data_IF_345309207960
#
_entry.id   IF_345309207960
#
_cell.length_a   1.000
_cell.length_b   1.000
_cell.length_c   1.000
_cell.angle_alpha   90.00
_cell.angle_beta   90.00
_cell.angle_gamma   90.00
#
_symmetry.space_group_name_H-M   'P 1'
#
loop_
_entity.id
_entity.type
_entity.pdbx_description
1 polymer ?
#
# COMPACT_ATOMS: atom_id res chain seq x y z
N UNK A 1 51.53 -5.40 -31.63
CA UNK A 1 51.78 -6.02 -30.49
C UNK A 1 49.98 -5.73 -29.74
N UNK A 2 49.15 -6.76 -29.98
CA UNK A 2 47.66 -6.69 -29.33
C UNK A 2 47.93 -7.85 -28.17
N UNK A 3 48.01 -6.82 -26.94
CA UNK A 3 47.79 -7.87 -25.75
C UNK A 3 46.89 -7.20 -24.55
N UNK A 4 45.82 -8.21 -24.81
CA UNK A 4 44.82 -8.90 -23.87
C UNK A 4 44.60 -7.23 -22.95
N UNK A 5 43.05 -6.78 -22.72
CA UNK A 5 42.23 -7.61 -22.35
C UNK A 5 41.98 -8.29 -21.19
N UNK A 6 42.43 -8.09 -20.06
CA UNK A 6 42.10 -8.59 -19.41
C UNK A 6 42.20 -7.42 -17.93
N UNK A 7 41.19 -7.43 -17.17
CA UNK A 7 40.62 -6.62 -16.09
C UNK A 7 39.39 -6.32 -15.53
N UNK A 8 38.59 -7.64 -15.61
CA UNK A 8 37.36 -7.59 -14.66
C UNK A 8 37.67 -8.00 -13.29
N UNK A 9 37.03 -7.17 -12.41
CA UNK A 9 36.99 -7.66 -11.18
C UNK A 9 37.00 -6.57 -9.79
N UNK A 10 36.01 -6.82 -9.80
CA UNK A 10 35.26 -5.80 -8.41
C UNK A 10 34.95 -4.49 -8.32
N UNK A 11 34.47 -3.65 -7.87
CA UNK A 11 33.33 -3.98 -6.67
C UNK A 11 31.78 -3.29 -7.26
N UNK A 12 31.37 -4.51 -7.61
CA UNK A 12 29.67 -4.66 -6.95
C UNK A 12 29.06 -4.90 -5.61
N UNK A 13 29.38 -3.72 -4.90
CA UNK A 13 28.98 -3.74 -3.27
C UNK A 13 28.38 -2.27 -3.16
N UNK A 14 27.31 -1.92 -3.18
CA UNK A 14 25.95 -1.07 -2.49
C UNK A 14 24.86 -1.09 -2.99
N UNK A 15 24.48 -2.05 -2.96
CA UNK A 15 22.56 -2.66 -2.89
C UNK A 15 22.99 -2.99 -1.50
N UNK A 16 22.60 -1.99 -0.52
CA UNK A 16 22.19 -2.81 0.78
C UNK A 16 22.40 -1.46 1.69
N UNK A 17 20.97 -1.10 2.46
CA UNK A 17 20.24 -0.18 3.54
C UNK A 17 19.57 0.75 3.22
N UNK A 18 18.21 0.37 3.42
CA UNK A 18 17.17 1.11 3.37
C UNK A 18 16.29 1.26 2.03
N UNK A 19 16.23 -0.19 1.45
CA UNK A 19 15.03 -0.28 0.95
C UNK A 19 13.88 -1.44 1.89
N UNK A 20 13.17 -0.67 2.86
CA UNK A 20 11.85 -1.92 3.60
C UNK A 20 10.62 -1.15 3.23
N UNK A 21 10.47 -0.11 2.77
CA UNK A 21 9.25 0.56 2.72
C UNK A 21 8.66 -0.18 1.72
N UNK A 22 8.72 -0.54 0.52
CA UNK A 22 8.14 -1.10 -0.66
C UNK A 22 7.30 -2.60 0.03
N UNK A 23 7.91 -3.25 0.96
CA UNK A 23 6.84 -4.26 1.12
C UNK A 23 5.70 -4.26 2.29
N UNK A 24 5.99 -3.19 3.10
CA UNK A 24 4.84 -3.01 3.86
C UNK A 24 3.45 -2.15 3.12
N UNK A 25 4.32 -1.41 2.20
CA UNK A 25 3.81 -0.62 1.28
C UNK A 25 2.50 -1.23 0.70
N UNK A 26 3.23 -2.70 0.07
CA UNK A 26 2.61 -3.70 -0.88
C UNK A 26 1.65 -4.34 -0.36
N UNK A 27 1.42 -4.76 0.76
CA UNK A 27 0.31 -5.19 2.02
C UNK A 27 -0.26 -4.13 2.46
N UNK A 28 -0.32 -3.01 2.71
CA UNK A 28 -1.39 -1.74 2.74
C UNK A 28 -1.93 -1.51 1.67
N UNK A 29 -1.39 -1.07 0.40
CA UNK A 29 -1.94 -1.07 -1.03
C UNK A 29 -2.46 -2.12 -1.17
N UNK A 30 -2.24 -3.40 -0.98
CA UNK A 30 -4.10 -4.87 -0.92
C UNK A 30 -4.88 -4.70 -0.25
N UNK A 31 -4.57 -4.19 0.78
CA UNK A 31 -5.77 -4.50 1.86
C UNK A 31 -6.57 -2.93 1.63
N UNK A 32 -6.06 -1.46 1.05
CA UNK A 32 -6.81 -0.62 0.67
C UNK A 32 -7.69 -1.26 -0.58
N UNK A 33 -6.74 -1.62 -1.91
CA UNK A 33 -7.99 -1.64 -2.89
C UNK A 33 -9.38 -2.77 -2.40
N UNK A 34 -8.91 -3.70 -1.66
CA UNK A 34 -9.74 -4.21 -1.21
C UNK A 34 -10.77 -3.99 -0.69
N UNK A 35 -10.37 -2.82 0.26
CA UNK A 35 -11.73 -1.64 0.80
C UNK A 35 -12.45 -0.66 0.25
N UNK A 36 -11.53 -0.41 -0.99
CA UNK A 36 -12.35 0.30 -1.92
C UNK A 36 -12.97 -0.36 -3.07
N UNK A 37 -13.01 -1.52 -3.36
CA UNK A 37 -13.72 -2.35 -4.24
C UNK A 37 -14.61 -2.77 -3.52
N UNK A 38 -14.56 -3.22 -2.22
CA UNK A 38 -16.38 -3.78 -1.25
C UNK A 38 -16.96 -2.64 -1.06
N UNK A 39 -16.24 -1.37 -0.62
CA UNK A 39 -17.12 0.06 -0.34
C UNK A 39 -18.10 -0.28 -1.82
N UNK A 40 -17.88 0.51 -3.01
CA UNK A 40 -18.27 0.76 -4.03
C UNK A 40 -19.59 -0.54 -4.28
N UNK A 41 -19.40 -1.39 -3.63
CA UNK A 41 -20.37 -2.62 -3.71
C UNK A 41 -21.38 -2.59 -2.35
N UNK A 42 -21.24 -1.95 -1.53
CA UNK A 42 -21.67 -1.72 -0.47
C UNK A 42 -23.39 -0.98 -0.56
N UNK A 43 -23.21 0.20 -1.20
CA UNK A 43 -23.73 1.44 -1.87
C UNK A 43 -24.85 1.66 -0.80
N UNK A 44 -24.05 1.85 0.50
CA UNK A 44 -25.01 2.24 1.84
C UNK A 44 -24.27 3.68 1.96
N UNK A 45 -25.17 4.57 2.43
CA UNK A 45 -24.92 5.92 3.24
C UNK A 45 -23.87 6.32 4.32
N UNK A 46 -22.94 5.23 4.92
CA UNK A 46 -21.99 5.29 5.63
C UNK A 46 -20.69 4.39 5.15
N UNK A 47 -20.23 5.23 3.79
CA UNK A 47 -18.77 4.53 4.03
C UNK A 47 -17.88 4.58 4.62
N UNK A 48 -17.83 5.39 5.74
CA UNK A 48 -16.65 5.52 6.52
C UNK A 48 -16.59 4.55 7.86
N UNK A 49 -18.00 4.37 8.00
CA UNK A 49 -18.00 3.69 9.13
C UNK A 49 -17.93 1.85 8.62
N UNK A 50 -17.94 1.90 7.47
CA UNK A 50 -17.82 0.20 6.74
C UNK A 50 -16.44 0.33 7.07
N UNK A 51 -15.38 1.08 6.10
CA UNK A 51 -14.06 1.60 5.90
C UNK A 51 -13.34 1.21 7.44
N UNK A 52 -13.73 2.02 8.40
CA UNK A 52 -13.17 2.15 9.72
C UNK A 52 -13.06 0.40 10.39
N UNK A 53 -14.49 -0.16 10.58
CA UNK A 53 -14.65 -1.35 10.20
C UNK A 53 -13.96 -2.32 10.04
N UNK A 54 -13.31 -2.19 8.79
CA UNK A 54 -12.99 -3.51 7.73
C UNK A 54 -11.81 -3.19 7.66
N UNK A 55 -10.67 -1.72 8.13
CA UNK A 55 -9.58 -1.62 8.44
C UNK A 55 -9.17 -2.74 9.63
N UNK A 56 -9.77 -2.31 11.00
CA UNK A 56 -9.48 -3.26 11.97
C UNK A 56 -9.63 -4.81 11.84
N UNK A 57 -10.46 -5.37 10.98
CA UNK A 57 -10.52 -6.72 10.25
C UNK A 57 -9.54 -7.62 9.56
N UNK A 58 -9.26 -6.42 8.42
CA UNK A 58 -8.03 -7.00 7.12
C UNK A 58 -6.63 -6.76 8.12
N UNK A 59 -6.42 -5.44 8.55
CA UNK A 59 -5.34 -5.30 9.58
C UNK A 59 -4.70 -6.74 10.74
N UNK A 60 -5.64 -6.98 11.25
CA UNK A 60 -5.91 -8.45 12.55
C UNK A 60 -4.86 -9.38 11.82
N UNK A 61 -5.18 -9.38 10.37
CA UNK A 61 -4.03 -10.53 9.60
C UNK A 61 -2.73 -10.31 9.23
N UNK A 62 -2.63 -8.93 9.15
CA UNK A 62 -1.01 -9.01 9.44
C UNK A 62 -0.15 -8.57 10.46
N UNK A 63 -0.31 -9.49 11.60
CA UNK A 63 0.44 -10.07 12.69
C UNK A 63 1.14 -8.66 13.37
N UNK A 64 2.58 -8.97 12.73
CA UNK A 64 3.49 -7.42 12.93
C UNK A 64 3.08 -6.34 12.67
N UNK A 65 2.91 -6.17 11.50
CA UNK A 65 2.27 -4.96 10.52
C UNK A 65 0.73 -4.14 11.36
N UNK A 66 0.02 -4.99 12.33
CA UNK A 66 -1.09 -4.69 12.76
C UNK A 66 -1.18 -3.18 13.26
N UNK A 67 -0.61 -2.88 13.82
CA UNK A 67 -0.42 -1.26 14.46
C UNK A 67 -0.25 -0.25 13.22
N UNK A 68 0.46 -0.68 12.40
CA UNK A 68 0.79 0.83 11.39
C UNK A 68 0.40 0.52 10.14
N UNK A 69 -0.57 -0.96 10.30
CA UNK A 69 -1.46 -1.35 9.05
C UNK A 69 -2.91 0.00 9.34
N UNK A 70 -3.53 -0.38 10.77
CA UNK A 70 -4.94 -0.04 11.21
C UNK A 70 -4.19 2.12 10.91
N UNK A 71 -3.40 2.60 11.62
CA UNK A 71 -2.82 3.79 11.74
C UNK A 71 -3.09 4.22 10.42
N UNK A 72 -2.04 3.68 9.81
CA UNK A 72 -1.87 4.36 7.83
C UNK A 72 -3.43 4.69 7.15
N UNK A 73 -4.07 3.43 7.83
CA UNK A 73 -5.58 3.24 6.86
C UNK A 73 -6.70 4.33 7.25
N UNK A 74 -6.58 4.24 8.87
CA UNK A 74 -7.25 5.35 9.18
C UNK A 74 -7.09 6.04 9.16
N UNK A 75 -6.27 6.89 8.92
CA UNK A 75 -5.30 8.32 8.88
C UNK A 75 -6.04 8.33 7.40
N UNK A 76 -5.60 7.43 6.13
CA UNK A 76 -6.42 8.26 5.11
C UNK A 76 -8.07 8.03 4.65
N UNK A 77 -8.45 7.50 5.87
CA UNK A 77 -10.56 7.17 5.92
C UNK A 77 -11.05 8.40 4.80
N UNK A 78 -10.72 9.83 5.18
CA UNK A 78 -11.65 10.88 4.98
C UNK A 78 -11.50 11.32 3.20
N UNK A 79 -10.01 10.98 2.87
CA UNK A 79 -9.87 11.05 1.27
C UNK A 79 -10.11 9.99 0.75
N UNK A 80 -9.95 8.43 0.96
CA UNK A 80 -10.88 7.59 0.75
C UNK A 80 -12.08 7.43 0.58
N UNK A 81 -13.21 8.10 1.62
CA UNK A 81 -14.08 8.30 1.32
C UNK A 81 -14.93 9.31 -0.06
N UNK A 82 -13.73 10.25 -0.26
CA UNK A 82 -13.57 11.05 -1.29
C UNK A 82 -13.58 10.15 -3.00
N UNK A 83 -12.65 9.88 -2.57
CA UNK A 83 -12.36 9.06 -3.83
C UNK A 83 -13.36 7.93 -4.59
N UNK A 84 -13.91 7.63 -3.25
CA UNK A 84 -14.84 6.19 -3.53
C UNK A 84 -15.97 6.81 -4.12
N UNK A 85 -16.52 8.05 -3.55
CA UNK A 85 -17.39 8.71 -4.44
C UNK A 85 -17.60 9.70 -5.48
N UNK A 86 -16.28 9.94 -6.03
CA UNK A 86 -15.70 10.32 -7.27
C UNK A 86 -15.98 8.89 -8.09
N UNK A 87 -16.18 7.80 -7.48
CA UNK A 87 -15.85 6.04 -8.15
C UNK A 87 -14.95 5.63 -8.98
N UNK A 88 -13.44 6.57 -8.39
CA UNK A 88 -11.97 6.28 -8.72
C UNK A 88 -11.95 4.22 -8.64
N UNK A 89 -11.26 4.31 -9.41
CA UNK A 89 -10.61 2.67 -9.66
C UNK A 89 -10.00 2.35 -8.01
N UNK A 90 -10.14 1.42 -7.28
CA UNK A 90 -9.40 1.06 -6.12
C UNK A 90 -7.67 1.43 -6.31
N UNK A 91 -7.49 1.16 -7.43
CA UNK A 91 -5.91 1.22 -7.61
C UNK A 91 -5.74 2.69 -7.59
N UNK A 92 -6.71 4.11 -7.93
CA UNK A 92 -6.46 4.99 -8.16
C UNK A 92 -6.76 5.97 -6.77
N UNK A 93 -7.13 5.21 -6.08
CA UNK A 93 -7.95 5.77 -4.97
C UNK A 93 -6.90 5.28 -4.13
N UNK A 94 -6.46 4.37 -4.25
CA UNK A 94 -5.17 3.78 -3.21
C UNK A 94 -3.50 4.94 -3.49
N UNK A 95 -3.71 5.07 -4.43
CA UNK A 95 -2.30 5.85 -5.17
C UNK A 95 -2.74 7.19 -4.51
N UNK A 96 -3.63 7.71 -4.75
CA UNK A 96 -4.22 9.32 -4.77
C UNK A 96 -3.78 9.35 -3.15
N UNK A 97 -3.87 8.42 -2.01
CA UNK A 97 -3.81 8.53 -0.61
C UNK A 97 -2.49 8.37 -0.32
N UNK A 98 -1.55 7.50 -1.07
CA UNK A 98 -0.03 7.52 -0.44
C UNK A 98 0.12 6.06 -0.16
N UNK A 99 -1.21 5.08 -0.60
CA UNK A 99 -1.34 3.64 0.12
C UNK A 99 -0.60 2.79 -0.55
N UNK A 100 -0.64 3.24 -2.07
CA UNK A 100 0.30 2.47 -3.23
C UNK A 100 1.22 3.79 -3.59
#
# INVERSE_FOLDING_TARGET
MKTALLLLGFIAVAASLAVQPQRDNAVICAICEELVEEAEKEGGNDIETYLNTKIEELCKKTSFLKEICEKTLKEAVSELVTWIKQKATPEKACQECDLC
#
